data_IF_712252882748
#
_entry.id   IF_712252882748
#
_cell.length_a   1.000
_cell.length_b   1.000
_cell.length_c   1.000
_cell.angle_alpha   90.00
_cell.angle_beta   90.00
_cell.angle_gamma   90.00
#
_symmetry.space_group_name_H-M   'P 1'
#
loop_
_entity.id
_entity.type
_entity.pdbx_description
1 polymer ?
#
# COMPACT_ATOMS: atom_id res chain seq x y z
N UNK A 1 34.71 25.58 5.14
CA UNK A 1 34.72 24.39 5.73
C UNK A 1 33.79 23.72 5.13
N UNK A 2 33.75 22.12 5.29
CA UNK A 2 32.93 21.62 4.76
C UNK A 2 31.92 20.69 5.81
N UNK A 3 31.02 20.67 5.34
CA UNK A 3 30.25 20.06 6.66
C UNK A 3 30.12 18.35 6.24
N UNK A 4 30.58 17.34 7.05
CA UNK A 4 30.83 16.26 6.65
C UNK A 4 29.68 15.41 6.61
N UNK A 5 29.03 15.48 8.07
CA UNK A 5 27.79 14.76 8.32
C UNK A 5 26.74 15.78 9.00
N UNK A 6 25.20 15.58 8.80
CA UNK A 6 24.01 15.14 9.43
C UNK A 6 23.88 14.47 10.49
N UNK A 7 23.88 14.53 11.52
CA UNK A 7 23.34 13.81 13.07
C UNK A 7 21.73 13.10 12.59
N UNK A 8 21.38 12.33 12.47
CA UNK A 8 19.97 11.81 12.16
C UNK A 8 19.03 12.36 13.74
N UNK A 9 19.54 11.77 14.74
CA UNK A 9 19.08 12.53 15.89
C UNK A 9 19.00 13.61 16.60
N UNK A 10 19.75 14.54 16.06
CA UNK A 10 20.08 15.75 16.63
C UNK A 10 20.85 16.79 15.61
N UNK A 11 20.94 16.25 14.49
CA UNK A 11 21.26 17.51 13.37
C UNK A 11 20.04 18.05 12.91
N UNK A 12 19.08 17.54 12.58
CA UNK A 12 17.56 17.64 12.07
C UNK A 12 16.82 18.28 12.47
N UNK A 13 16.16 18.89 13.03
CA UNK A 13 14.90 19.37 13.91
C UNK A 13 13.28 18.96 13.30
N UNK A 14 12.65 18.22 14.00
CA UNK A 14 11.38 17.48 13.06
C UNK A 14 10.41 19.05 12.65
N UNK A 15 10.09 18.96 11.52
CA UNK A 15 9.20 19.77 10.28
C UNK A 15 10.63 20.21 9.43
N UNK A 16 11.47 20.05 9.34
CA UNK A 16 12.70 20.75 9.25
C UNK A 16 12.95 20.29 7.82
N UNK A 17 12.79 19.35 7.51
CA UNK A 17 12.79 19.17 6.01
C UNK A 17 10.97 18.86 5.41
N UNK A 18 11.04 20.19 4.64
CA UNK A 18 9.41 19.90 3.87
C UNK A 18 9.64 19.07 2.70
N UNK A 19 8.32 18.86 2.06
CA UNK A 19 8.12 18.23 0.68
C UNK A 19 9.26 19.28 -0.31
N UNK A 20 8.98 20.57 0.31
CA UNK A 20 9.60 21.83 -1.03
C UNK A 20 10.71 21.59 -1.13
N UNK A 21 11.94 21.10 0.02
CA UNK A 21 12.90 20.96 0.24
C UNK A 21 13.85 19.51 0.01
N UNK A 22 12.77 18.67 -0.83
CA UNK A 22 13.03 17.13 -1.44
C UNK A 22 13.03 17.39 -2.66
N UNK A 23 14.32 17.27 -3.46
CA UNK A 23 14.29 16.96 -4.91
C UNK A 23 13.82 15.29 -5.10
N UNK A 24 13.53 15.27 -6.55
CA UNK A 24 12.47 14.29 -6.80
C UNK A 24 13.96 13.20 -6.64
N UNK A 25 13.52 11.97 -6.49
CA UNK A 25 14.36 10.78 -6.11
C UNK A 25 15.22 10.56 -7.27
N UNK A 26 16.14 10.11 -7.86
CA UNK A 26 16.67 9.88 -8.92
C UNK A 26 16.95 8.53 -9.01
N UNK A 27 17.31 7.83 -7.76
CA UNK A 27 17.58 6.23 -7.74
C UNK A 27 16.42 5.90 -7.06
N UNK A 28 16.49 4.19 -6.78
CA UNK A 28 14.97 3.55 -5.48
C UNK A 28 15.15 4.11 -4.01
N UNK A 29 13.74 3.85 -3.83
CA UNK A 29 13.76 4.52 -2.27
C UNK A 29 13.75 2.90 -1.74
N UNK A 30 14.20 2.81 -0.63
CA UNK A 30 14.09 1.45 -0.21
C UNK A 30 13.92 1.78 1.42
N UNK A 31 12.61 0.87 1.36
CA UNK A 31 11.55 1.11 2.74
C UNK A 31 12.13 0.15 3.43
N UNK A 32 13.23 -1.39 3.16
CA UNK A 32 12.86 -2.18 3.66
C UNK A 32 12.14 -2.61 4.68
N UNK A 33 11.01 -3.35 3.82
CA UNK A 33 10.02 -3.39 4.83
C UNK A 33 8.80 -2.52 5.73
N UNK A 34 9.30 -1.21 5.92
CA UNK A 34 8.54 -0.57 7.00
C UNK A 34 7.16 0.07 6.09
N UNK A 35 6.12 0.08 6.68
CA UNK A 35 4.79 0.40 5.90
C UNK A 35 4.97 1.95 5.05
N UNK A 36 4.76 2.47 3.95
CA UNK A 36 3.96 3.40 3.63
C UNK A 36 3.00 4.20 4.21
N UNK A 37 2.92 4.87 5.15
CA UNK A 37 1.70 5.85 5.70
C UNK A 37 0.56 6.82 4.43
N UNK A 38 -0.07 6.59 4.53
CA UNK A 38 -0.78 7.40 3.19
C UNK A 38 -1.66 8.53 3.86
N UNK A 39 -2.55 8.22 5.41
CA UNK A 39 -3.39 9.28 6.03
C UNK A 39 -2.52 9.82 7.72
N UNK A 40 -3.58 10.50 7.79
CA UNK A 40 -2.95 11.21 9.26
C UNK A 40 -3.20 10.44 10.44
N UNK A 41 -4.17 9.43 10.45
CA UNK A 41 -4.46 8.54 11.55
C UNK A 41 -3.69 7.23 10.92
N UNK A 42 -2.88 6.98 10.01
CA UNK A 42 -1.81 6.17 10.32
C UNK A 42 -2.53 4.59 10.44
N UNK A 43 -3.90 4.57 9.37
CA UNK A 43 -4.07 3.07 9.65
C UNK A 43 -4.55 2.56 7.95
N UNK A 44 -4.03 3.56 7.08
CA UNK A 44 -3.97 3.59 5.94
C UNK A 44 -2.68 3.25 5.29
N UNK A 45 -1.89 2.24 4.81
CA UNK A 45 -0.57 1.73 4.04
C UNK A 45 -0.12 1.21 2.78
N UNK A 46 1.17 1.00 2.63
CA UNK A 46 1.44 -0.35 1.73
C UNK A 46 2.44 -0.80 2.06
N UNK A 47 2.80 -1.78 2.27
CA UNK A 47 3.64 -2.56 2.95
C UNK A 47 4.39 -3.62 1.94
N UNK A 48 5.61 -4.43 2.29
CA UNK A 48 6.13 -5.55 1.67
C UNK A 48 7.15 -6.11 2.99
N UNK A 49 6.46 -6.29 4.20
CA UNK A 49 6.94 -6.88 5.07
C UNK A 49 7.20 -8.11 5.00
N UNK A 50 6.47 -9.20 4.17
CA UNK A 50 6.84 -10.57 3.71
C UNK A 50 7.36 -10.23 2.37
N UNK A 51 8.28 -11.23 2.09
CA UNK A 51 8.78 -11.63 1.17
C UNK A 51 8.40 -11.64 -0.24
N UNK A 52 8.37 -11.34 -1.67
CA UNK A 52 7.30 -11.42 -2.60
C UNK A 52 5.94 -10.78 -2.05
N UNK A 53 5.69 -9.85 -1.68
CA UNK A 53 3.85 -9.85 -1.18
C UNK A 53 3.84 -8.29 -1.12
N UNK A 54 2.97 -7.57 -1.56
CA UNK A 54 2.38 -5.99 -1.43
C UNK A 54 1.30 -6.57 -0.71
N UNK A 55 1.00 -5.88 0.67
CA UNK A 55 -0.04 -5.60 1.23
C UNK A 55 -0.97 -4.45 0.92
N UNK A 56 -2.33 -4.34 0.80
CA UNK A 56 -2.89 -2.59 0.90
C UNK A 56 -3.74 -2.35 2.22
N UNK A 57 -3.09 -2.41 3.19
CA UNK A 57 -4.06 -2.08 4.38
C UNK A 57 -5.07 -0.27 4.24
N UNK A 58 -6.14 -0.81 4.33
CA UNK A 58 -7.11 0.36 4.63
C UNK A 58 -8.12 0.22 6.15
N UNK A 59 -7.88 1.41 6.92
CA UNK A 59 -8.77 1.49 8.15
C UNK A 59 -7.90 0.48 8.65
N UNK A 60 -6.88 0.36 9.54
CA UNK A 60 -6.05 -0.86 10.10
C UNK A 60 -6.43 -2.25 9.48
N UNK A 61 -6.88 -2.61 8.48
CA UNK A 61 -7.31 -3.73 7.68
C UNK A 61 -6.53 -4.33 6.56
N UNK A 62 -5.97 -4.99 6.33
CA UNK A 62 -5.48 -5.57 5.09
C UNK A 62 -6.16 -5.91 4.18
N UNK A 63 -6.53 -5.68 2.97
CA UNK A 63 -7.75 -5.86 2.17
C UNK A 63 -7.14 -6.86 1.35
N UNK A 64 -6.21 -6.43 0.84
CA UNK A 64 -5.69 -6.75 -0.70
C UNK A 64 -4.04 -7.18 -0.53
N UNK A 65 -3.64 -8.20 -0.94
CA UNK A 65 -2.08 -8.46 -1.36
C UNK A 65 -1.84 -8.75 -2.61
N UNK A 66 -0.85 -8.63 -3.19
CA UNK A 66 -0.16 -8.87 -4.66
C UNK A 66 0.99 -9.80 -4.16
N UNK A 67 1.09 -11.06 -4.73
CA UNK A 67 2.29 -11.83 -4.63
C UNK A 67 2.57 -12.52 -6.18
N UNK A 68 3.23 -13.16 -6.04
CA UNK A 68 3.94 -14.13 -7.23
C UNK A 68 3.85 -15.24 -6.70
N UNK A 69 3.56 -16.28 -7.58
CA UNK A 69 3.47 -18.08 -7.19
C UNK A 69 3.80 -18.29 -8.55
N UNK A 70 5.23 -19.23 -8.07
CA UNK A 70 5.23 -20.05 -10.13
C UNK A 70 5.15 -19.10 -10.99
N UNK A 71 5.30 -17.70 -11.00
CA UNK A 71 5.35 -17.20 -12.39
C UNK A 71 3.63 -16.50 -12.55
N UNK A 72 2.96 -16.72 -11.94
CA UNK A 72 1.63 -16.38 -11.51
C UNK A 72 1.63 -14.92 -10.73
N UNK A 73 0.78 -14.09 -11.59
CA UNK A 73 0.57 -12.71 -10.37
C UNK A 73 -1.04 -12.89 -9.69
N UNK A 74 -0.78 -13.03 -8.25
CA UNK A 74 -2.03 -13.65 -7.48
C UNK A 74 -2.48 -12.40 -6.96
N UNK A 75 -3.56 -11.68 -7.10
CA UNK A 75 -4.62 -10.69 -6.75
C UNK A 75 -5.44 -11.68 -5.21
N UNK A 76 -5.17 -10.91 -4.43
CA UNK A 76 -5.75 -11.92 -2.92
C UNK A 76 -6.32 -10.71 -2.34
N UNK A 77 -7.94 -11.22 -1.88
CA UNK A 77 -8.89 -10.85 -0.56
C UNK A 77 -7.79 -10.84 0.56
N UNK A 78 -7.75 -9.94 1.78
CA UNK A 78 -6.92 -10.84 2.99
C UNK A 78 -8.28 -10.85 4.30
N UNK A 79 -9.38 -10.33 3.72
CA UNK A 79 -10.41 -10.59 4.87
C UNK A 79 -11.45 -11.73 4.27
N UNK A 80 -10.92 -12.80 5.23
CA UNK A 80 -11.72 -14.24 5.10
C UNK A 80 -13.34 -13.80 4.84
N UNK A 81 -14.43 -14.75 3.84
CA UNK A 81 -15.89 -13.88 3.89
C UNK A 81 -15.97 -13.09 3.31
N UNK A 82 -14.83 -12.41 2.86
CA UNK A 82 -15.28 -10.64 1.59
C UNK A 82 -14.70 -11.37 0.21
N UNK A 83 -15.69 -10.03 -0.42
CA UNK A 83 -15.48 -10.45 -2.39
C UNK A 83 -14.52 -9.80 -2.29
N UNK A 84 -13.91 -9.27 -3.86
CA UNK A 84 -13.43 -8.29 -4.66
C UNK A 84 -14.36 -7.45 -5.66
N UNK A 85 -14.68 -6.27 -5.03
CA UNK A 85 -16.35 -5.41 -5.82
C UNK A 85 -15.51 -4.65 -6.59
N UNK A 86 -15.73 -4.15 -8.06
CA UNK A 86 -15.35 -3.14 -8.85
C UNK A 86 -16.93 -2.47 -8.78
N UNK A 87 -17.53 -1.59 -8.94
CA UNK A 87 -18.78 -0.72 -8.64
C UNK A 87 -18.44 0.30 -9.51
N UNK A 88 -19.64 1.22 -10.09
CA UNK A 88 -19.67 2.73 -10.66
C UNK A 88 -19.83 3.51 -9.07
N UNK A 89 -19.89 4.54 -10.01
CA UNK A 89 -19.89 5.70 -9.13
C UNK A 89 -21.32 5.91 -7.99
N UNK A 90 -22.16 5.41 -8.39
CA UNK A 90 -23.18 5.55 -7.60
C UNK A 90 -23.68 3.38 -7.23
N UNK A 91 -22.56 3.12 -6.77
CA UNK A 91 -22.58 1.82 -5.65
C UNK A 91 -23.20 0.57 -6.67
N UNK A 92 -23.43 0.64 -7.85
CA UNK A 92 -23.79 -0.30 -8.63
C UNK A 92 -22.46 -1.25 -8.93
N UNK A 93 -22.83 -2.96 -8.67
CA UNK A 93 -21.67 -3.62 -8.79
C UNK A 93 -21.27 -3.64 -10.84
N UNK A 94 -20.15 -4.07 -11.06
CA UNK A 94 -19.80 -4.10 -12.61
C UNK A 94 -19.44 -5.61 -12.27
N UNK A 95 -18.56 -5.78 -11.82
CA UNK A 95 -17.63 -6.95 -11.48
C UNK A 95 -17.84 -7.33 -10.05
N UNK A 96 -17.45 -8.56 -9.56
CA UNK A 96 -17.25 -9.56 -8.47
C UNK A 96 -16.72 -10.64 -8.43
N UNK A 97 -15.76 -10.77 -7.68
CA UNK A 97 -15.41 -11.80 -7.22
C UNK A 97 -15.33 -12.56 -5.94
N UNK A 98 -16.65 -13.30 -6.07
CA UNK A 98 -17.23 -13.84 -4.82
C UNK A 98 -16.28 -14.35 -3.94
N UNK A 99 -16.48 -14.83 -2.83
CA UNK A 99 -15.65 -15.43 -1.76
C UNK A 99 -15.98 -17.13 -1.54
N UNK A 100 -17.44 -17.10 -3.01
CA UNK A 100 -18.26 -18.68 -2.89
C UNK A 100 -17.64 -19.65 -4.45
N UNK A 101 -16.63 -18.61 -4.55
CA UNK A 101 -15.86 -19.02 -5.58
C UNK A 101 -16.33 -18.40 -7.55
N UNK A 102 -17.61 -18.03 -7.15
CA UNK A 102 -18.46 -17.31 -8.18
C UNK A 102 -17.57 -16.00 -9.23
N UNK A 103 -17.31 -15.80 -10.08
CA UNK A 103 -17.34 -14.35 -10.44
C UNK A 103 -18.67 -13.73 -11.22
N UNK A 104 -19.11 -12.80 -10.67
CA UNK A 104 -20.48 -12.08 -11.24
C UNK A 104 -20.07 -10.63 -12.38
N UNK A 105 -20.71 -10.51 -13.44
CA UNK A 105 -20.48 -9.12 -14.24
C UNK A 105 -21.89 -8.79 -14.11
N UNK A 106 -22.01 -7.52 -13.81
CA UNK A 106 -23.60 -6.81 -14.08
C UNK A 106 -24.43 -6.90 -13.34
N UNK A 107 -25.16 -6.28 -12.92
CA UNK A 107 -26.55 -6.29 -11.68
C UNK A 107 -25.68 -6.37 -10.49
N UNK A 108 -26.84 -6.17 -9.85
CA UNK A 108 -26.72 -5.59 -8.10
C UNK A 108 -26.96 -6.62 -7.49
#
# INVERSE_FOLDING_TARGET
MALSQISGTTGIADTTITSAKLADFSAAVDLNGVELLLDADQDTSITADTDDVIDFKIAGVEHISLSNSSGDTIIKPRVDAKDIIFQQFDGNKIFCIDDGNFVSVGGN
#
